data_IF_386520160681
#
_entry.id   IF_386520160681
#
_cell.length_a   1.000
_cell.length_b   1.000
_cell.length_c   1.000
_cell.angle_alpha   90.00
_cell.angle_beta   90.00
_cell.angle_gamma   90.00
#
_symmetry.space_group_name_H-M   'P 1'
#
loop_
_entity.id
_entity.type
_entity.pdbx_description
1 polymer ?
#
# COMPACT_ATOMS: atom_id res chain seq x y z
N UNK A 1 -5.74 24.80 7.53
CA UNK A 1 -5.94 23.91 6.55
C UNK A 1 -7.29 24.41 5.60
N UNK A 2 -6.93 24.22 4.48
CA UNK A 2 -8.16 24.59 3.64
C UNK A 2 -9.44 23.40 3.75
N UNK A 3 -8.59 21.86 3.88
CA UNK A 3 -9.76 20.65 3.99
C UNK A 3 -10.04 20.54 5.55
N UNK A 4 -10.70 19.72 6.01
CA UNK A 4 -11.41 19.57 7.59
C UNK A 4 -11.25 18.15 7.04
N UNK A 5 -9.92 17.59 8.13
CA UNK A 5 -9.81 16.47 8.43
C UNK A 5 -10.19 15.91 9.99
N UNK A 6 -10.85 16.76 10.67
CA UNK A 6 -10.94 16.43 11.91
C UNK A 6 -13.14 16.16 11.52
N UNK A 7 -13.44 16.29 10.56
CA UNK A 7 -15.14 15.76 9.62
C UNK A 7 -15.15 14.40 10.23
N UNK A 8 -15.90 14.28 11.26
CA UNK A 8 -16.84 13.03 10.80
C UNK A 8 -17.45 12.18 10.61
N UNK A 9 -17.11 11.51 9.29
CA UNK A 9 -17.87 11.24 8.70
C UNK A 9 -18.47 9.52 8.82
N UNK A 10 -19.71 9.31 8.98
CA UNK A 10 -20.27 8.03 9.28
C UNK A 10 -20.17 7.21 7.63
N UNK A 11 -19.46 6.01 8.10
CA UNK A 11 -19.51 4.85 7.04
C UNK A 11 -20.30 3.87 7.07
N UNK A 12 -21.23 3.87 7.96
CA UNK A 12 -21.83 2.50 8.02
C UNK A 12 -23.70 2.85 6.67
N UNK A 13 -23.25 1.31 6.78
CA UNK A 13 -24.51 1.40 6.27
C UNK A 13 -23.86 1.84 4.03
N UNK A 14 -22.72 2.51 3.76
CA UNK A 14 -22.70 2.65 2.79
C UNK A 14 -21.94 1.57 2.28
N UNK A 15 -21.62 0.23 2.58
CA UNK A 15 -20.67 -0.73 1.92
C UNK A 15 -19.63 -0.55 2.03
N UNK A 16 -18.94 0.35 2.94
CA UNK A 16 -17.64 0.05 3.13
C UNK A 16 -16.99 -0.98 4.11
N UNK A 17 -16.16 -2.16 3.08
CA UNK A 17 -15.34 -3.03 3.89
C UNK A 17 -15.13 -2.56 4.91
N UNK A 18 -14.58 -1.55 5.74
CA UNK A 18 -14.00 -1.16 6.63
C UNK A 18 -14.95 -1.02 7.68
N UNK A 19 -15.92 -0.93 7.60
CA UNK A 19 -17.18 -0.94 8.53
C UNK A 19 -18.30 -1.72 8.50
N UNK A 20 -18.50 -1.75 7.55
CA UNK A 20 -19.74 -3.30 6.87
C UNK A 20 -19.51 -4.21 7.45
N UNK A 21 -18.27 -4.56 7.35
CA UNK A 21 -17.74 -6.22 7.41
C UNK A 21 -17.12 -6.53 8.77
N UNK A 22 -17.19 -5.57 9.69
CA UNK A 22 -16.56 -5.97 10.38
C UNK A 22 -17.30 -6.93 11.52
N UNK A 23 -18.31 -6.87 11.31
CA UNK A 23 -19.30 -8.44 12.00
C UNK A 23 -18.46 -9.66 11.55
N UNK A 24 -18.59 -9.65 10.10
CA UNK A 24 -17.58 -11.24 9.75
C UNK A 24 -16.57 -10.93 9.61
N UNK A 25 -15.85 -10.55 9.90
CA UNK A 25 -14.23 -10.35 10.32
C UNK A 25 -13.53 -10.49 11.03
N UNK A 26 -14.35 -10.03 12.52
CA UNK A 26 -13.75 -9.77 14.12
C UNK A 26 -14.90 -10.27 14.51
N UNK A 27 -16.13 -10.66 14.08
CA UNK A 27 -16.90 -11.57 15.02
C UNK A 27 -18.60 -10.08 15.90
N UNK A 28 -17.81 -9.11 15.95
CA UNK A 28 -18.20 -7.91 16.80
C UNK A 28 -18.43 -7.14 15.46
N UNK A 29 -19.71 -6.04 15.42
CA UNK A 29 -19.88 -4.82 14.45
C UNK A 29 -19.45 -3.91 15.41
N UNK A 30 -19.49 -3.43 16.29
CA UNK A 30 -19.25 -2.65 17.37
C UNK A 30 -17.63 -1.98 17.70
N UNK A 31 -17.44 -2.41 16.86
CA UNK A 31 -15.62 -2.08 17.09
C UNK A 31 -14.86 -0.56 15.97
N UNK A 32 -14.09 0.39 16.76
CA UNK A 32 -13.57 1.61 16.16
C UNK A 32 -12.51 0.39 15.09
N UNK A 33 -12.94 0.73 13.76
CA UNK A 33 -12.23 0.28 12.82
C UNK A 33 -10.89 1.31 12.27
N UNK A 34 -9.46 0.31 12.21
CA UNK A 34 -8.46 1.12 12.11
C UNK A 34 -7.67 0.20 11.64
N UNK A 35 -7.96 -0.63 10.49
CA UNK A 35 -7.58 -1.93 9.70
C UNK A 35 -7.54 -1.75 8.34
N UNK A 36 -8.53 -1.66 7.09
CA UNK A 36 -8.64 -1.83 5.95
C UNK A 36 -7.69 -0.26 6.00
N UNK A 37 -7.15 -0.36 4.77
CA UNK A 37 -5.83 0.45 3.79
C UNK A 37 -6.52 1.56 3.17
N UNK A 38 -7.84 2.11 4.03
CA UNK A 38 -8.54 3.25 3.09
C UNK A 38 -8.37 4.47 4.24
N UNK A 39 -9.24 5.65 4.09
CA UNK A 39 -8.81 6.97 5.36
C UNK A 39 -10.78 6.76 5.36
N UNK A 40 -10.77 7.27 6.87
CA UNK A 40 -11.77 8.24 7.13
C UNK A 40 -12.09 9.57 6.81
N UNK A 41 -11.82 10.37 5.88
CA UNK A 41 -11.29 11.79 5.26
C UNK A 41 -12.61 11.57 4.00
N UNK A 42 -13.54 12.26 3.98
CA UNK A 42 -13.82 12.58 2.58
C UNK A 42 -13.24 12.78 1.37
N UNK A 43 -13.47 11.86 0.48
CA UNK A 43 -12.65 12.19 -0.94
C UNK A 43 -12.84 13.72 -1.29
N UNK A 44 -11.34 13.96 -2.03
CA UNK A 44 -11.41 15.07 -2.32
C UNK A 44 -12.39 15.95 -3.36
N UNK A 45 -13.13 17.02 -2.70
CA UNK A 45 -14.26 17.49 -3.40
C UNK A 45 -14.02 18.08 -4.93
N UNK A 46 -12.61 18.45 -5.28
CA UNK A 46 -12.60 17.91 -6.76
C UNK A 46 -12.62 17.37 -7.25
N UNK A 47 -12.32 15.85 -7.00
CA UNK A 47 -12.96 14.58 -7.90
C UNK A 47 -14.43 14.21 -7.31
N UNK A 48 -14.70 14.64 -6.36
CA UNK A 48 -16.22 14.40 -6.79
C UNK A 48 -17.03 15.26 -7.90
N UNK A 49 -16.34 16.39 -7.28
CA UNK A 49 -16.94 17.20 -8.62
C UNK A 49 -17.18 16.84 -10.68
N UNK A 50 -15.50 16.52 -10.96
CA UNK A 50 -15.80 15.93 -11.73
C UNK A 50 -16.12 14.76 -12.45
N UNK A 51 -16.33 13.88 -10.84
CA UNK A 51 -17.43 13.05 -11.42
C UNK A 51 -18.79 13.53 -11.60
N UNK A 52 -19.48 14.32 -10.89
CA UNK A 52 -20.36 14.72 -11.08
C UNK A 52 -20.81 15.28 -12.73
N UNK A 53 -20.45 16.00 -12.74
CA UNK A 53 -19.89 16.89 -14.15
C UNK A 53 -19.81 15.47 -15.30
N UNK A 54 -19.45 14.75 -14.69
CA UNK A 54 -19.29 13.13 -15.97
C UNK A 54 -20.78 12.75 -15.95
N UNK A 55 -21.43 12.46 -14.67
CA UNK A 55 -22.70 12.01 -14.71
C UNK A 55 -23.74 13.07 -15.36
N UNK A 56 -23.80 14.53 -15.68
CA UNK A 56 -24.44 15.30 -16.42
C UNK A 56 -25.28 14.89 -17.58
N UNK A 57 -24.01 14.17 -18.52
CA UNK A 57 -24.26 13.16 -19.38
C UNK A 57 -25.02 11.48 -19.05
N UNK A 58 -26.09 11.36 -19.37
CA UNK A 58 -26.69 10.04 -18.86
C UNK A 58 -26.21 8.53 -19.11
N UNK A 59 -26.10 8.62 -20.02
CA UNK A 59 -25.26 7.89 -21.04
C UNK A 59 -24.06 6.81 -20.83
N UNK A 60 -24.22 5.99 -19.24
CA UNK A 60 -22.87 5.40 -19.13
C UNK A 60 -22.47 4.14 -20.04
N UNK A 61 -22.03 4.51 -21.58
CA UNK A 61 -21.95 3.30 -22.38
C UNK A 61 -20.22 3.14 -22.36
N UNK A 62 -19.74 2.02 -23.10
CA UNK A 62 -18.13 2.30 -23.23
C UNK A 62 -17.73 3.94 -23.66
N UNK A 63 -16.33 3.59 -23.10
CA UNK A 63 -15.35 4.82 -23.32
C UNK A 63 -14.33 4.86 -23.94
N UNK A 64 -13.62 5.87 -24.22
CA UNK A 64 -12.23 5.89 -24.92
C UNK A 64 -11.45 6.64 -23.20
N UNK A 65 -10.03 6.20 -23.50
CA UNK A 65 -9.10 7.21 -22.21
C UNK A 65 -9.26 8.61 -22.91
N UNK A 66 -9.79 9.41 -22.10
CA UNK A 66 -9.72 11.27 -22.09
C UNK A 66 -8.46 11.27 -22.66
N UNK A 67 -8.18 12.44 -23.86
CA UNK A 67 -6.54 12.78 -23.86
C UNK A 67 -5.74 13.32 -23.34
N UNK A 68 -6.08 13.71 -21.65
CA UNK A 68 -5.63 14.32 -20.59
C UNK A 68 -5.07 13.44 -20.03
N UNK A 69 -5.25 12.05 -19.86
CA UNK A 69 -5.28 10.72 -18.90
C UNK A 69 -3.74 10.59 -18.62
N UNK A 70 -3.03 10.25 -19.90
CA UNK A 70 -1.67 9.98 -19.30
C UNK A 70 -0.97 11.10 -19.02
N UNK A 71 -1.41 12.42 -19.78
CA UNK A 71 -0.43 13.65 -19.86
C UNK A 71 -0.72 13.86 -18.38
N UNK A 72 -1.56 13.96 -17.52
CA UNK A 72 -1.68 14.17 -16.19
C UNK A 72 -0.84 12.62 -15.12
N UNK A 73 -1.28 11.69 -15.88
CA UNK A 73 -0.06 11.01 -14.53
C UNK A 73 1.12 11.00 -14.84
N UNK A 74 2.07 11.29 -16.50
CA UNK A 74 3.26 11.37 -16.55
C UNK A 74 3.53 12.99 -15.30
N UNK A 75 3.06 13.91 -15.63
CA UNK A 75 3.13 15.17 -15.48
C UNK A 75 3.17 14.76 -13.49
N UNK A 76 2.43 14.44 -12.96
CA UNK A 76 2.22 13.85 -12.08
C UNK A 76 3.99 12.77 -11.59
N UNK A 77 4.04 12.22 -11.86
CA UNK A 77 4.84 11.48 -11.90
C UNK A 77 6.61 12.17 -11.71
N UNK A 78 6.47 13.21 -13.12
CA UNK A 78 7.63 13.77 -13.01
C UNK A 78 7.87 14.97 -12.46
N UNK A 79 6.47 16.00 -11.51
CA UNK A 79 6.84 16.72 -10.50
C UNK A 79 6.67 16.24 -9.44
N UNK A 80 6.73 15.24 -8.93
CA UNK A 80 6.87 14.35 -7.37
C UNK A 80 7.88 13.40 -6.85
N UNK A 81 8.28 12.72 -8.49
CA UNK A 81 9.00 11.41 -8.16
C UNK A 81 10.04 11.70 -8.81
N UNK A 82 10.27 12.91 -10.19
CA UNK A 82 11.29 13.59 -11.02
C UNK A 82 11.74 12.13 -11.75
N UNK A 83 10.59 11.39 -12.61
CA UNK A 83 10.79 10.16 -13.62
C UNK A 83 10.07 10.43 -14.91
N UNK A 84 11.50 10.91 -15.74
CA UNK A 84 10.16 10.90 -16.95
C UNK A 84 9.87 10.04 -17.67
N UNK A 85 8.59 9.22 -17.64
CA UNK A 85 8.00 8.65 -18.49
C UNK A 85 7.62 8.86 -19.56
N UNK A 86 8.04 7.72 -20.89
CA UNK A 86 7.22 7.74 -22.19
C UNK A 86 5.65 7.02 -22.33
N UNK A 87 5.29 7.89 -23.03
CA UNK A 87 3.65 7.11 -22.96
C UNK A 87 3.30 6.01 -23.06
N UNK A 88 4.00 4.89 -24.05
CA UNK A 88 4.41 3.88 -24.06
C UNK A 88 4.70 3.13 -23.18
N UNK A 89 5.05 3.41 -22.01
CA UNK A 89 5.70 2.52 -20.96
C UNK A 89 3.96 2.42 -19.95
N UNK A 90 3.34 3.41 -20.38
CA UNK A 90 1.91 3.61 -19.05
C UNK A 90 0.53 2.29 -19.46
N UNK A 91 0.46 1.58 -19.07
CA UNK A 91 -0.79 1.22 -18.88
C UNK A 91 -2.46 1.12 -17.39
N UNK A 92 -3.17 1.35 -18.07
CA UNK A 92 -4.38 0.85 -16.85
C UNK A 92 -4.52 -0.30 -17.22
N UNK A 93 -4.23 -0.57 -15.28
CA UNK A 93 -4.30 -2.09 -14.48
C UNK A 93 -5.50 -2.44 -13.79
N UNK A 94 -6.43 -3.15 -13.46
CA UNK A 94 -7.98 -3.50 -12.81
C UNK A 94 -7.35 -3.33 -11.38
N UNK A 95 -6.23 -2.86 -10.80
CA UNK A 95 -5.67 -2.49 -9.59
C UNK A 95 -4.30 -3.37 -8.94
N UNK A 96 -3.64 -3.13 -7.79
CA UNK A 96 -2.42 -3.70 -8.28
C UNK A 96 -2.29 -5.32 -7.44
N UNK A 97 -3.35 -5.71 -6.76
CA UNK A 97 -3.17 -7.05 -6.24
C UNK A 97 -3.52 -8.05 -7.43
N UNK A 98 -4.70 -7.58 -8.39
CA UNK A 98 -5.23 -7.90 -9.34
C UNK A 98 -3.81 -8.16 -10.90
N UNK A 99 -3.31 -6.63 -10.85
CA UNK A 99 -2.19 -6.93 -11.43
C UNK A 99 -0.57 -7.95 -11.41
N UNK A 100 -0.84 -7.99 -9.98
CA UNK A 100 0.44 -9.18 -9.40
C UNK A 100 -0.08 -10.34 -10.65
N UNK A 101 -1.12 -11.17 -9.95
CA UNK A 101 -1.99 -12.12 -10.80
C UNK A 101 -2.03 -12.22 -12.12
N UNK A 102 -1.68 -11.02 -12.81
CA UNK A 102 -1.92 -11.05 -14.21
C UNK A 102 -0.41 -11.00 -14.60
N UNK A 103 0.86 -9.99 -14.17
CA UNK A 103 2.25 -10.18 -14.20
C UNK A 103 2.46 -12.30 -13.80
N UNK A 104 2.22 -12.61 -12.63
CA UNK A 104 2.21 -13.93 -12.22
C UNK A 104 1.75 -14.87 -13.64
N UNK A 105 0.76 -14.63 -14.20
CA UNK A 105 -0.28 -15.59 -15.34
C UNK A 105 0.85 -14.97 -16.79
N UNK A 106 1.20 -13.74 -16.76
CA UNK A 106 1.93 -13.45 -18.25
C UNK A 106 2.96 -14.26 -18.43
N UNK A 107 4.08 -13.94 -17.18
CA UNK A 107 5.28 -14.48 -17.49
C UNK A 107 5.99 -16.03 -16.75
N UNK A 108 5.36 -15.93 -15.50
CA UNK A 108 5.65 -16.93 -14.75
C UNK A 108 5.21 -18.80 -15.32
N UNK A 109 6.24 -19.72 -15.74
CA UNK A 109 5.54 -21.37 -15.75
C UNK A 109 5.34 -21.59 -14.74
N UNK A 110 4.34 -22.86 -14.40
CA UNK A 110 3.76 -23.60 -13.68
C UNK A 110 4.93 -23.79 -12.38
N UNK A 111 6.38 -24.57 -12.47
CA UNK A 111 7.05 -24.59 -11.36
C UNK A 111 8.06 -23.26 -11.34
N UNK A 112 8.13 -21.72 -11.68
CA UNK A 112 8.82 -20.65 -11.18
C UNK A 112 8.30 -20.27 -10.31
N UNK A 113 9.04 -19.97 -9.37
CA UNK A 113 8.67 -19.20 -7.75
C UNK A 113 8.84 -18.12 -7.67
N UNK A 114 8.03 -17.27 -6.70
CA UNK A 114 7.95 -15.90 -6.55
C UNK A 114 8.89 -15.59 -5.42
N UNK A 115 9.48 -14.20 -5.02
CA UNK A 115 9.87 -13.97 -4.03
C UNK A 115 9.53 -13.53 -3.19
N UNK A 116 9.26 -12.75 -2.15
CA UNK A 116 8.85 -11.92 -1.30
C UNK A 116 9.48 -11.56 0.33
N UNK A 117 9.11 -10.48 0.80
CA UNK A 117 10.29 -10.10 1.82
C UNK A 117 9.28 -9.80 3.11
N UNK A 118 9.29 -10.87 4.29
CA UNK A 118 8.02 -10.72 5.27
C UNK A 118 8.96 -10.01 6.20
N UNK A 119 8.15 -8.96 7.34
CA UNK A 119 6.82 -9.17 7.11
C UNK A 119 6.49 -8.39 5.77
N UNK A 120 5.38 -8.62 5.18
CA UNK A 120 4.86 -7.75 3.71
C UNK A 120 3.46 -7.99 3.88
N UNK A 121 3.04 -7.16 2.83
CA UNK A 121 1.52 -7.33 2.85
C UNK A 121 1.26 -8.26 1.87
N UNK A 122 0.25 -9.51 3.22
CA UNK A 122 -0.12 -10.40 3.09
C UNK A 122 -0.34 -11.16 1.52
N UNK A 123 -1.07 -10.05 0.42
CA UNK A 123 -1.59 -10.16 -0.87
C UNK A 123 -0.28 -10.83 -1.74
N UNK A 124 0.79 -10.42 -1.32
CA UNK A 124 2.53 -10.87 -1.96
C UNK A 124 2.42 -12.24 -1.88
N UNK A 125 1.85 -12.64 -0.46
CA UNK A 125 1.44 -14.54 -0.51
C UNK A 125 0.38 -15.22 -1.16
N UNK A 126 -0.46 -14.56 -0.66
CA UNK A 126 -1.85 -15.00 -1.20
C UNK A 126 -2.36 -15.26 -2.66
N UNK A 127 -1.98 -14.06 -3.39
CA UNK A 127 -1.92 -14.11 -5.31
C UNK A 127 -1.08 -15.06 -5.68
N UNK A 128 0.32 -15.02 -5.41
CA UNK A 128 1.41 -16.39 -6.30
C UNK A 128 0.69 -18.16 -5.79
N UNK A 129 0.27 -18.38 -4.24
CA UNK A 129 -0.01 -19.40 -3.85
C UNK A 129 -1.57 -19.69 -4.72
N UNK A 130 -2.31 -18.64 -4.98
CA UNK A 130 -3.62 -18.98 -5.49
C UNK A 130 -3.77 -19.49 -6.67
N UNK A 131 -2.59 -18.48 -7.57
CA UNK A 131 -1.66 -19.02 -8.76
C UNK A 131 -1.37 -20.25 -9.20
N UNK A 132 -0.81 -21.32 -7.84
CA UNK A 132 -0.59 -21.99 -8.15
C UNK A 132 1.00 -22.25 -8.21
N UNK A 133 1.54 -20.98 -7.58
CA UNK A 133 3.56 -20.43 -7.52
C UNK A 133 3.75 -20.72 -6.15
N UNK A 134 4.85 -21.40 -6.04
CA UNK A 134 5.57 -21.48 -4.84
C UNK A 134 6.19 -20.02 -4.49
N UNK A 135 5.69 -19.78 -2.93
CA UNK A 135 6.70 -18.77 -2.57
C UNK A 135 7.83 -18.86 -1.77
N UNK A 136 8.71 -18.46 -2.13
CA UNK A 136 9.66 -18.01 -1.38
C UNK A 136 10.20 -17.03 -0.33
N UNK A 137 10.47 -16.72 0.88
CA UNK A 137 10.62 -16.40 1.93
C UNK A 137 11.62 -15.60 2.18
N UNK A 138 12.33 -14.22 1.82
CA UNK A 138 13.51 -13.48 2.45
C UNK A 138 13.04 -12.58 3.21
N UNK A 139 13.11 -13.32 5.08
CA UNK A 139 12.61 -12.26 5.44
C UNK A 139 13.40 -11.27 5.70
N UNK A 140 13.15 -9.75 6.39
CA UNK A 140 13.34 -8.92 6.56
C UNK A 140 14.35 -9.02 7.61
N UNK A 141 15.47 -7.87 8.09
CA UNK A 141 16.32 -8.14 9.63
C UNK A 141 15.36 -6.72 10.43
N UNK A 142 15.23 -7.07 11.21
CA UNK A 142 14.71 -6.15 12.51
C UNK A 142 16.14 -5.58 13.38
N UNK A 143 16.23 -4.57 12.88
CA UNK A 143 17.29 -3.61 13.25
C UNK A 143 16.96 -3.60 14.69
N UNK A 144 18.33 -3.26 15.51
CA UNK A 144 17.86 -3.22 17.55
C UNK A 144 16.82 -1.95 17.15
N UNK A 145 17.17 -0.72 16.55
CA UNK A 145 16.32 0.60 16.79
C UNK A 145 14.69 -0.15 16.27
N UNK A 146 14.38 -1.40 15.83
CA UNK A 146 13.18 -1.23 15.39
C UNK A 146 12.96 -1.33 14.34
N UNK A 147 13.86 -0.14 13.26
CA UNK A 147 13.84 -0.40 11.69
C UNK A 147 13.65 -1.73 10.94
N UNK A 148 13.98 -2.00 10.04
CA UNK A 148 14.04 -2.79 8.92
C UNK A 148 15.01 -2.54 7.67
N UNK A 149 15.51 -3.90 7.34
CA UNK A 149 16.90 -3.74 6.52
C UNK A 149 16.56 -5.24 5.61
N UNK A 150 16.88 -5.33 4.21
CA UNK A 150 16.79 -6.19 3.39
C UNK A 150 17.69 -7.04 3.68
N UNK A 151 17.46 -8.58 3.98
CA UNK A 151 18.89 -9.67 3.94
C UNK A 151 19.27 -10.15 2.37
N UNK A 152 20.42 -9.68 2.16
CA UNK A 152 20.55 -10.01 1.09
C UNK A 152 21.85 -11.50 1.04
N UNK A 153 22.31 -11.67 2.09
CA UNK A 153 22.65 -13.07 2.46
C UNK A 153 21.92 -14.30 2.33
N UNK A 154 20.56 -14.27 3.24
CA UNK A 154 19.59 -14.74 3.26
C UNK A 154 18.79 -14.94 1.59
N UNK A 155 19.02 -13.87 0.88
CA UNK A 155 18.62 -14.13 -0.77
C UNK A 155 19.19 -14.60 -1.46
N UNK A 156 20.67 -14.39 -1.31
CA UNK A 156 21.41 -15.36 -2.11
C UNK A 156 21.22 -16.92 -2.10
N UNK A 157 20.66 -17.24 -0.35
CA UNK A 157 20.98 -18.51 0.14
C UNK A 157 19.42 -19.12 -0.69
N UNK A 158 18.38 -18.25 -0.53
CA UNK A 158 17.04 -19.16 -0.56
C UNK A 158 16.63 -19.04 -2.26
N UNK A 159 17.61 -18.02 -2.99
CA UNK A 159 17.27 -18.01 -4.82
C UNK A 159 17.80 -19.33 -5.26
N UNK A 160 17.03 -20.01 -5.77
CA UNK A 160 17.45 -20.89 -6.74
C UNK A 160 16.99 -20.48 -8.38
N UNK A 161 17.21 -21.45 -9.41
CA UNK A 161 17.28 -21.58 -10.54
C UNK A 161 15.77 -21.03 -10.98
N UNK A 162 14.49 -21.31 -9.95
CA UNK A 162 13.39 -21.16 -10.39
C UNK A 162 12.59 -19.84 -10.27
N UNK A 163 13.52 -19.55 -9.09
CA UNK A 163 13.13 -18.24 -8.72
C UNK A 163 12.91 -17.30 -10.06
N UNK A 164 11.57 -16.38 -10.37
CA UNK A 164 11.36 -15.75 -11.35
C UNK A 164 11.32 -14.30 -11.38
N UNK A 165 10.43 -14.44 -10.15
CA UNK A 165 9.86 -13.17 -9.79
C UNK A 165 9.95 -12.46 -8.33
N UNK A 166 10.23 -11.37 -7.73
CA UNK A 166 10.43 -10.68 -6.63
C UNK A 166 9.17 -9.50 -6.54
N UNK A 167 8.47 -9.16 -5.63
CA UNK A 167 7.35 -8.61 -5.41
C UNK A 167 8.05 -7.62 -4.31
N UNK A 168 8.19 -6.58 -4.65
CA UNK A 168 9.09 -4.99 -3.79
C UNK A 168 7.95 -4.14 -3.49
N UNK A 169 7.41 -4.50 -2.12
CA UNK A 169 6.66 -2.96 -1.46
C UNK A 169 7.54 -1.89 -1.08
N UNK A 170 7.10 -0.69 -2.13
CA UNK A 170 8.20 0.40 -2.07
C UNK A 170 7.38 1.41 -2.48
N UNK A 171 6.74 2.13 -1.10
CA UNK A 171 7.18 2.11 -0.02
C UNK A 171 6.70 0.80 0.51
N UNK A 172 7.15 0.56 2.13
CA UNK A 172 6.71 -0.64 2.37
C UNK A 172 6.32 -0.63 3.53
N UNK A 173 5.24 -1.75 3.25
CA UNK A 173 3.85 -1.95 4.45
C UNK A 173 4.13 -3.22 4.40
N UNK A 174 4.18 -4.18 6.24
CA UNK A 174 3.19 -2.82 6.93
C UNK A 174 4.26 -1.80 7.88
N UNK A 175 5.54 -1.82 7.58
CA UNK A 175 6.46 -0.85 8.19
C UNK A 175 6.66 0.37 8.07
N UNK A 176 6.13 1.10 6.85
CA UNK A 176 6.31 2.37 6.20
C UNK A 176 7.64 2.34 6.04
N UNK A 177 8.70 1.85 5.18
CA UNK A 177 9.52 1.93 4.95
C UNK A 177 9.77 2.53 3.53
N UNK A 178 10.81 3.84 3.26
CA UNK A 178 11.25 4.18 2.14
C UNK A 178 12.62 3.69 1.55
N UNK A 179 12.89 2.70 0.65
CA UNK A 179 13.87 2.00 0.95
C UNK A 179 14.90 2.98 0.07
N UNK A 180 16.02 3.03 0.13
CA UNK A 180 17.57 3.98 0.12
C UNK A 180 17.85 3.54 -1.45
N UNK A 181 18.76 4.94 -2.14
CA UNK A 181 19.19 4.01 -3.50
C UNK A 181 19.97 2.99 -3.87
N UNK A 182 20.63 3.15 -2.59
CA UNK A 182 22.05 2.25 -2.91
C UNK A 182 21.62 0.27 -2.55
N UNK A 183 20.95 0.38 -1.41
CA UNK A 183 19.32 -0.96 -1.28
C UNK A 183 18.92 -1.55 -2.88
N UNK A 184 18.26 -0.55 -2.99
CA UNK A 184 17.41 -0.78 -4.59
C UNK A 184 18.40 -0.75 -5.73
N UNK A 185 19.40 -0.73 -5.54
CA UNK A 185 20.55 -0.53 -6.36
C UNK A 185 21.08 -2.08 -6.41
N UNK A 186 20.99 -2.72 -5.26
CA UNK A 186 21.69 -3.95 -4.74
C UNK A 186 20.70 -5.16 -5.24
N UNK A 187 19.37 -5.07 -5.10
CA UNK A 187 18.51 -5.43 -5.32
C UNK A 187 18.31 -5.73 -6.76
N UNK A 188 18.63 -4.84 -7.06
CA UNK A 188 18.16 -4.74 -8.63
C UNK A 188 19.14 -4.86 -9.46
N UNK A 189 20.35 -5.28 -8.83
CA UNK A 189 21.65 -5.82 -10.04
C UNK A 189 21.24 -7.24 -9.93
N UNK A 190 21.21 -7.81 -8.02
CA UNK A 190 20.40 -9.30 -8.13
C UNK A 190 19.52 -9.66 -8.53
N UNK A 191 19.05 -9.12 -8.89
CA UNK A 191 17.51 -9.50 -9.53
C UNK A 191 17.89 -9.58 -11.30
N UNK A 192 18.11 -8.33 -11.65
CA UNK A 192 18.60 -8.69 -13.38
C UNK A 192 19.65 -9.60 -13.70
N UNK A 193 20.84 -9.46 -12.60
CA UNK A 193 21.74 -10.23 -13.14
C UNK A 193 21.17 -12.14 -13.42
N UNK A 194 20.05 -12.47 -12.24
CA UNK A 194 19.44 -13.56 -12.42
C UNK A 194 18.01 -14.02 -13.29
N UNK A 195 17.87 -12.94 -13.97
CA UNK A 195 16.47 -12.70 -14.67
C UNK A 195 15.41 -12.60 -14.16
N UNK A 196 15.64 -12.14 -13.27
CA UNK A 196 14.25 -12.40 -11.93
C UNK A 196 13.65 -11.22 -12.32
N UNK A 197 12.49 -10.81 -12.79
CA UNK A 197 11.69 -9.85 -12.64
C UNK A 197 10.79 -9.14 -11.32
N UNK A 198 11.18 -7.90 -11.21
CA UNK A 198 10.43 -6.96 -10.09
C UNK A 198 9.24 -6.61 -10.89
N UNK A 199 8.46 -7.18 -9.74
CA UNK A 199 7.05 -6.19 -9.57
C UNK A 199 7.43 -4.83 -7.84
N UNK A 200 7.40 -3.82 -8.55
CA UNK A 200 7.68 -3.02 -7.48
C UNK A 200 6.27 -1.77 -7.14
N UNK A 201 5.32 -2.03 -6.36
CA UNK A 201 4.28 -2.06 -5.83
C UNK A 201 4.53 -0.52 -4.84
N UNK A 202 4.14 0.51 -5.98
CA UNK A 202 4.58 1.73 -5.34
C UNK A 202 3.60 2.47 -5.09
N UNK A 203 1.75 1.77 -4.43
CA UNK A 203 0.66 2.26 -4.24
C UNK A 203 0.71 3.31 -3.44
N UNK A 204 1.95 3.68 -2.63
CA UNK A 204 2.21 4.60 -1.08
C UNK A 204 3.34 5.27 -1.79
N UNK A 205 3.95 5.80 -2.82
CA UNK A 205 4.70 6.48 -3.74
C UNK A 205 4.82 8.07 -3.06
N UNK A 206 3.16 8.57 -3.23
CA UNK A 206 2.87 9.84 -3.40
C UNK A 206 2.72 10.20 -1.27
N UNK A 207 3.02 9.08 -0.96
CA UNK A 207 2.74 9.44 0.62
C UNK A 207 3.99 9.20 1.81
N UNK A 208 5.07 9.47 0.64
CA UNK A 208 6.24 9.97 1.42
C UNK A 208 6.38 11.61 3.18
N UNK A 209 6.72 10.97 3.93
CA UNK A 209 6.43 11.87 5.42
C UNK A 209 7.74 12.82 5.93
N UNK A 210 7.75 13.71 6.53
CA UNK A 210 8.71 14.51 7.24
C UNK A 210 9.60 15.14 6.11
N UNK A 211 9.06 15.66 5.28
CA UNK A 211 10.26 15.56 3.69
C UNK A 211 10.92 15.23 3.06
N UNK A 212 10.15 13.70 3.25
CA UNK A 212 11.36 12.37 2.57
C UNK A 212 10.55 12.45 1.52
N UNK A 213 11.92 11.93 0.43
CA UNK A 213 11.00 11.42 -0.83
C UNK A 213 11.31 9.58 -1.29
N UNK A 214 9.96 9.62 -1.96
CA UNK A 214 10.06 8.68 -2.88
C UNK A 214 11.12 8.53 -3.43
N UNK A 215 11.77 6.68 -4.19
CA UNK A 215 12.54 6.54 -4.58
C UNK A 215 11.99 5.74 -6.00
N UNK A 216 11.16 5.96 -7.02
CA UNK A 216 10.71 5.02 -7.94
C UNK A 216 12.16 4.06 -8.20
N UNK A 217 11.71 2.68 -7.96
CA UNK A 217 12.83 1.17 -8.23
C UNK A 217 13.14 1.64 -9.92
N UNK A 218 12.53 1.79 -10.46
CA UNK A 218 13.11 2.08 -11.84
C UNK A 218 14.24 2.92 -12.17
N UNK A 219 14.18 3.48 -11.31
CA UNK A 219 14.98 4.95 -11.32
C UNK A 219 16.35 4.87 -10.99
N UNK A 220 16.72 3.79 -10.30
CA UNK A 220 17.96 3.40 -9.56
C UNK A 220 18.86 3.20 -10.35
N UNK A 221 18.88 2.41 -11.16
CA UNK A 221 19.88 2.09 -12.14
C UNK A 221 19.32 2.02 -13.80
N UNK A 222 19.94 1.24 -14.70
CA UNK A 222 20.15 0.74 -16.22
C UNK A 222 19.00 -0.69 -15.69
N UNK A 223 19.86 -1.26 -14.76
CA UNK A 223 19.36 -3.39 -14.68
C UNK A 223 18.13 -2.81 -14.21
N UNK A 224 17.68 -2.13 -13.15
CA UNK A 224 16.39 -1.79 -12.41
C UNK A 224 15.42 -1.62 -13.66
N UNK A 225 15.47 -0.22 -14.37
CA UNK A 225 14.73 -0.48 -15.85
C UNK A 225 13.91 -1.41 -16.50
N UNK A 226 15.48 -2.25 -16.67
CA UNK A 226 15.60 -3.65 -17.28
C UNK A 226 14.83 -4.36 -16.84
N UNK A 227 14.28 -4.72 -15.50
CA UNK A 227 13.88 -5.71 -15.16
C UNK A 227 12.49 -5.72 -13.75
N UNK A 228 12.46 -4.53 -14.06
CA UNK A 228 11.08 -3.63 -13.16
C UNK A 228 9.60 -3.91 -14.12
N UNK A 229 8.94 -3.74 -13.37
CA UNK A 229 7.22 -3.51 -13.57
C UNK A 229 6.91 -2.78 -12.79
N UNK A 230 6.88 -1.39 -12.60
CA UNK A 230 5.84 -0.66 -11.52
C UNK A 230 4.89 -0.66 -11.55
N UNK A 231 4.24 -0.30 -10.63
CA UNK A 231 2.53 -0.55 -10.19
C UNK A 231 2.42 0.51 -9.33
N UNK A 232 1.55 1.72 -10.13
CA UNK A 232 1.42 3.13 -8.90
C UNK A 232 -0.51 3.23 -9.18
N UNK A 233 -1.15 4.08 -8.27
CA UNK A 233 -2.41 4.56 -8.44
C UNK A 233 -2.43 5.52 -7.59
N UNK A 234 -3.61 6.45 -8.05
CA UNK A 234 -3.87 7.62 -6.79
C UNK A 234 -4.31 7.50 -5.66
N UNK A 235 -4.90 6.04 -5.61
CA UNK A 235 -5.97 5.65 -4.92
C UNK A 235 -5.79 5.37 -3.23
N UNK A 236 -4.69 5.72 -2.64
CA UNK A 236 -3.90 5.36 -1.59
C UNK A 236 -4.36 6.86 -1.34
N UNK A 237 -3.50 7.64 -2.10
CA UNK A 237 -3.50 9.14 -2.03
C UNK A 237 -4.28 10.13 -1.73
N UNK A 238 -5.61 10.03 -2.37
CA UNK A 238 -6.45 10.74 -2.82
C UNK A 238 -7.84 9.80 -2.14
N UNK A 239 -8.08 9.17 -0.96
CA UNK A 239 -8.60 8.26 -1.05
C UNK A 239 -9.90 7.56 -2.01
N UNK A 240 -9.15 7.20 -3.02
CA UNK A 240 -10.42 6.40 -3.90
C UNK A 240 -10.30 5.44 -4.47
N UNK A 241 -9.74 4.11 -3.50
CA UNK A 241 -9.88 2.89 -3.84
C UNK A 241 -11.10 2.18 -3.95
N UNK A 242 -12.50 2.11 -4.13
CA UNK A 242 -13.02 2.26 -5.10
C UNK A 242 -13.16 2.45 -6.27
N UNK A 243 -12.76 2.91 -6.67
CA UNK A 243 -12.95 3.62 -8.04
C UNK A 243 -12.02 2.51 -9.06
N UNK A 244 -10.66 1.86 -8.70
CA UNK A 244 -9.53 1.25 -9.12
C UNK A 244 -8.88 2.48 -10.30
N UNK A 245 -8.11 3.03 -9.82
CA UNK A 245 -7.72 3.84 -10.63
C UNK A 245 -5.93 3.56 -10.91
N UNK A 246 -5.66 1.95 -10.84
CA UNK A 246 -3.98 1.74 -11.35
C UNK A 246 -3.76 1.55 -12.61
N UNK A 247 -2.12 2.17 -12.74
CA UNK A 247 -1.55 1.76 -14.01
C UNK A 247 -0.31 1.16 -13.63
N UNK A 248 0.01 0.36 -14.60
CA UNK A 248 1.86 -0.08 -14.39
C UNK A 248 2.49 0.84 -15.52
N UNK A 249 3.82 0.95 -14.89
CA UNK A 249 4.91 1.50 -15.65
C UNK A 249 5.77 0.51 -15.79
N UNK A 250 6.30 0.41 -17.37
CA UNK A 250 7.08 -0.61 -18.21
C UNK A 250 8.33 -0.25 -18.98
N UNK A 251 9.44 0.01 -18.40
CA UNK A 251 10.23 0.66 -19.52
C UNK A 251 11.24 -0.31 -20.38
N UNK A 252 11.30 -1.21 -19.98
CA UNK A 252 11.82 -2.53 -21.15
C UNK A 252 10.76 -2.73 -22.10
N UNK A 253 11.26 -2.71 -22.91
CA UNK A 253 10.61 -2.91 -24.48
C UNK A 253 9.64 -4.40 -24.54
N UNK A 254 10.91 -5.69 -23.91
CA UNK A 254 10.27 -7.24 -24.29
C UNK A 254 9.36 -7.34 -23.25
N UNK A 255 10.03 -7.07 -21.62
CA UNK A 255 8.40 -6.87 -20.70
C UNK A 255 7.28 -6.21 -21.31
N UNK A 256 7.62 -5.04 -21.24
CA UNK A 256 6.54 -4.19 -21.94
C UNK A 256 5.24 -5.13 -22.82
N UNK A 257 5.92 -5.42 -23.92
CA UNK A 257 5.60 -6.18 -25.13
C UNK A 257 5.03 -7.44 -24.54
N UNK A 258 5.24 -8.43 -23.67
CA UNK A 258 5.25 -9.26 -23.18
C UNK A 258 3.75 -9.02 -22.40
N UNK A 259 3.65 -8.42 -21.30
CA UNK A 259 2.73 -8.11 -20.13
C UNK A 259 1.91 -7.14 -20.90
N UNK A 260 1.90 -6.39 -21.82
CA UNK A 260 0.28 -5.58 -22.30
C UNK A 260 -0.21 -6.20 -23.56
N UNK A 261 0.65 -7.44 -24.20
CA UNK A 261 -0.03 -8.13 -25.21
C UNK A 261 -0.97 -9.54 -24.45
N UNK A 262 -0.39 -9.25 -23.03
CA UNK A 262 -1.63 -9.92 -21.90
C UNK A 262 -2.59 -9.52 -21.88
N UNK A 263 -2.38 -8.04 -21.42
CA UNK A 263 -3.54 -7.46 -20.83
C UNK A 263 -4.46 -7.00 -21.81
N UNK A 264 -4.37 -6.54 -23.24
CA UNK A 264 -4.90 -6.39 -23.96
C UNK A 264 -5.71 -8.07 -24.63
N UNK A 265 -5.30 -8.77 -25.16
CA UNK A 265 -5.75 -10.57 -25.37
C UNK A 265 -6.60 -10.95 -24.11
N UNK A 266 -6.89 -10.43 -23.07
CA UNK A 266 -7.80 -10.35 -21.93
C UNK A 266 -9.01 -9.23 -21.77
N UNK A 267 -8.42 -8.36 -22.45
CA UNK A 267 -9.13 -6.70 -22.45
C UNK A 267 -8.89 -6.41 -20.58
N UNK A 268 -8.20 -6.51 -19.94
CA UNK A 268 -7.96 -6.22 -19.17
C UNK A 268 -7.27 -4.37 -18.76
N UNK A 269 -6.92 -4.20 -20.10
CA UNK A 269 -6.50 -3.04 -20.30
C UNK A 269 -7.63 -1.78 -20.44
N UNK A 270 -8.37 -1.46 -20.37
CA UNK A 270 -10.13 -0.89 -20.70
C UNK A 270 -10.13 -0.08 -19.08
N UNK A 271 -10.00 0.74 -18.52
CA UNK A 271 -9.89 1.62 -17.70
C UNK A 271 -11.55 1.80 -17.53
N UNK A 272 -12.64 1.70 -16.39
CA UNK A 272 -13.48 1.93 -16.22
C UNK A 272 -14.26 3.62 -16.26
N UNK A 273 -15.29 3.76 -16.52
CA UNK A 273 -15.83 5.05 -16.86
C UNK A 273 -14.71 6.26 -15.91
N UNK A 274 -15.35 5.64 -14.57
CA UNK A 274 -14.88 6.83 -13.73
C UNK A 274 -13.35 6.99 -13.25
N UNK A 275 -12.98 5.47 -13.68
CA UNK A 275 -11.40 6.10 -13.58
C UNK A 275 -10.51 6.73 -14.07
N UNK A 276 -10.39 7.46 -14.97
CA UNK A 276 -9.47 8.51 -15.78
C UNK A 276 -9.85 9.03 -15.54
N UNK A 277 -11.26 10.03 -14.82
CA UNK A 277 -12.07 11.44 -14.89
C UNK A 277 -11.61 11.65 -13.56
N UNK A 278 -11.36 10.72 -12.08
CA UNK A 278 -11.29 10.47 -10.98
C UNK A 278 -9.54 10.69 -10.99
N UNK A 279 -9.06 9.92 -11.70
CA UNK A 279 -7.36 10.09 -11.66
C UNK A 279 -6.51 11.68 -12.53
N UNK A 280 -7.35 11.95 -13.33
CA UNK A 280 -7.09 13.29 -14.05
C UNK A 280 -7.38 14.60 -12.86
N UNK A 281 -8.64 14.24 -12.44
CA UNK A 281 -8.61 15.67 -11.40
C UNK A 281 -8.29 15.47 -10.18
N UNK A 282 -7.94 14.08 -9.67
CA UNK A 282 -6.45 14.17 -8.53
C UNK A 282 -5.33 14.41 -8.92
N UNK A 283 -5.03 14.51 -9.96
CA UNK A 283 -3.28 14.50 -10.37
C UNK A 283 -3.59 16.15 -10.95
N UNK A 284 -4.55 16.76 -11.19
CA UNK A 284 -4.30 17.74 -11.82
C UNK A 284 -4.62 19.25 -10.65
N UNK A 285 -5.30 18.69 -9.65
CA UNK A 285 -5.46 19.64 -8.48
C UNK A 285 -5.59 18.98 -7.15
N UNK A 286 -4.93 17.73 -7.42
CA UNK A 286 -4.47 17.63 -5.68
C UNK A 286 -3.48 17.58 -5.38
N UNK A 287 -2.19 18.55 -5.61
CA UNK A 287 -1.20 18.89 -4.91
C UNK A 287 -1.44 19.50 -3.57
N UNK A 288 -2.40 20.72 -3.01
CA UNK A 288 -2.59 21.09 -1.98
C UNK A 288 -3.65 19.95 -1.04
N UNK A 289 -4.42 19.49 -1.77
CA UNK A 289 -5.33 18.33 -0.44
C UNK A 289 -3.83 17.51 -0.14
N UNK A 290 -3.26 16.78 -0.73
CA UNK A 290 -1.90 15.83 -0.49
C UNK A 290 -1.10 16.49 0.62
N UNK A 291 -0.44 17.64 0.16
CA UNK A 291 0.34 18.74 1.29
C UNK A 291 -0.43 18.56 3.19
N UNK A 292 -1.56 19.10 2.74
CA UNK A 292 -2.55 19.23 4.19
C UNK A 292 -2.38 17.67 4.49
N UNK A 293 -3.08 16.41 3.93
CA UNK A 293 -2.92 15.32 4.50
C UNK A 293 -2.00 14.94 5.06
N UNK A 294 -0.85 14.82 4.28
CA UNK A 294 0.51 14.34 4.81
C UNK A 294 1.04 14.80 6.29
N UNK A 295 0.53 16.38 6.25
CA UNK A 295 0.63 16.75 7.25
C UNK A 295 -0.12 16.96 8.56
N UNK A 296 -1.38 16.53 8.63
CA UNK A 296 -2.52 15.75 9.28
C UNK A 296 -1.99 14.66 9.51
N UNK A 297 -1.82 13.75 9.00
CA UNK A 297 -1.46 12.24 9.09
C UNK A 297 0.15 12.37 10.05
N UNK A 298 1.10 12.91 9.96
CA UNK A 298 2.57 13.28 10.67
C UNK A 298 2.14 13.76 11.96
N UNK A 299 1.27 14.48 12.31
CA UNK A 299 0.24 15.01 13.46
C UNK A 299 -0.26 13.71 14.17
N UNK A 300 -1.01 12.82 13.26
CA UNK A 300 -2.03 11.94 13.83
C UNK A 300 -1.16 10.41 14.06
N UNK A 301 0.22 10.53 13.71
CA UNK A 301 1.76 9.58 14.18
C UNK A 301 2.29 10.00 15.39
N UNK A 302 2.22 11.42 15.11
CA UNK A 302 3.00 11.72 16.39
C UNK A 302 2.60 11.54 17.82
N UNK A 303 1.08 11.89 17.49
CA UNK A 303 0.00 11.75 18.51
C UNK A 303 -0.16 10.03 19.06
N UNK A 304 0.44 8.97 18.58
CA UNK A 304 0.12 7.54 18.59
C UNK A 304 1.25 7.32 19.36
N UNK A 305 2.95 8.05 18.84
CA UNK A 305 3.99 7.79 19.49
C UNK A 305 3.74 8.36 20.69
N UNK A 306 4.02 9.28 20.72
CA UNK A 306 3.84 10.10 22.01
C UNK A 306 2.94 9.68 23.39
N UNK A 307 1.73 9.44 23.04
CA UNK A 307 0.39 8.65 23.73
C UNK A 307 1.52 7.39 24.07
N UNK A 308 1.85 6.64 23.39
CA UNK A 308 2.09 5.00 23.94
C UNK A 308 3.16 5.56 24.67
N UNK A 309 4.31 6.96 24.52
CA UNK A 309 5.47 6.48 25.29
C UNK A 309 5.21 6.93 26.83
N UNK A 310 3.78 7.59 26.78
CA UNK A 310 3.65 8.13 27.81
C UNK A 310 2.39 7.59 29.02
N UNK A 311 1.75 6.68 28.14
CA UNK A 311 0.44 6.22 29.12
C UNK A 311 0.39 4.53 28.57
N UNK A 312 1.39 3.61 27.56
CA UNK A 312 1.23 2.70 27.28
C UNK A 312 2.89 2.40 27.02
N UNK A 313 3.93 2.39 27.71
CA UNK A 313 5.21 2.24 26.89
C UNK A 313 5.98 0.82 26.80
N UNK A 314 4.75 -0.25 26.99
CA UNK A 314 4.93 -1.86 26.55
C UNK A 314 4.54 -1.98 24.77
N UNK A 315 3.80 -0.94 24.55
CA UNK A 315 3.81 -0.64 23.02
C UNK A 315 4.85 0.22 22.67
N UNK A 316 5.25 -0.04 21.34
CA UNK A 316 5.92 0.70 20.59
C UNK A 316 5.52 0.69 19.36
N UNK A 317 5.45 2.35 19.23
CA UNK A 317 4.93 2.37 17.36
C UNK A 317 6.38 2.54 16.78
N UNK A 318 6.35 1.80 15.21
CA UNK A 318 7.15 2.00 14.71
C UNK A 318 7.01 3.30 13.79
N UNK A 319 7.95 4.59 13.93
CA UNK A 319 7.60 5.67 12.90
C UNK A 319 7.51 5.81 11.59
N UNK A 320 7.03 5.42 10.91
CA UNK A 320 6.72 5.13 9.29
C UNK A 320 7.17 6.39 8.44
N UNK A 321 7.69 6.29 7.75
CA UNK A 321 8.43 7.21 6.55
C UNK A 321 7.56 7.45 5.73
N UNK A 322 6.28 6.39 5.37
CA UNK A 322 5.26 6.87 4.51
C UNK A 322 4.15 6.26 4.97
N UNK A 323 3.08 6.66 3.84
CA UNK A 323 1.61 5.78 4.21
C UNK A 323 1.05 6.42 5.63
N UNK A 324 -0.05 5.92 6.11
CA UNK A 324 -0.95 5.91 7.11
C UNK A 324 -0.84 4.94 7.93
N UNK A 325 0.35 4.35 7.89
CA UNK A 325 -0.05 3.00 8.17
C UNK A 325 1.29 2.47 9.88
N UNK A 326 0.56 2.25 11.03
CA UNK A 326 1.83 2.12 12.09
C UNK A 326 2.06 1.05 12.45
N UNK A 327 3.24 0.73 12.73
CA UNK A 327 3.22 -1.06 13.22
C UNK A 327 3.67 -1.06 14.39
N UNK A 328 2.96 -1.27 15.30
CA UNK A 328 3.00 -1.24 16.68
C UNK A 328 3.65 -2.61 17.40
N UNK A 329 4.84 -2.55 17.75
CA UNK A 329 5.86 -3.78 18.10
C UNK A 329 4.76 -3.22 19.93
N UNK A 330 4.44 -4.60 20.32
CA UNK A 330 3.60 -4.97 21.14
C UNK A 330 3.90 -5.76 22.24
N UNK A 331 4.76 -6.46 21.61
CA UNK A 331 5.97 -7.64 22.66
C UNK A 331 6.14 -7.37 24.26
N UNK A 332 6.32 -6.37 24.31
CA UNK A 332 6.74 -5.28 25.24
C UNK A 332 5.30 -5.57 26.33
N UNK A 333 4.30 -6.27 26.02
CA UNK A 333 3.00 -6.72 27.32
C UNK A 333 3.27 -7.80 27.34
N UNK A 334 3.98 -8.68 26.88
CA UNK A 334 4.85 -9.58 27.03
C UNK A 334 3.25 -11.14 27.02
N UNK A 335 2.50 -10.88 26.07
CA UNK A 335 0.76 -11.64 25.82
C UNK A 335 1.41 -12.49 24.79
N UNK A 336 0.86 -13.77 24.42
CA UNK A 336 0.63 -15.10 23.53
C UNK A 336 0.01 -14.35 22.71
N UNK A 337 0.36 -14.39 21.36
CA UNK A 337 -0.31 -13.35 19.59
C UNK A 337 -1.80 -13.37 20.66
N UNK A 338 -2.43 -14.71 20.36
CA UNK A 338 -3.44 -14.48 20.43
C UNK A 338 -4.55 -14.04 21.41
N UNK A 339 -4.17 -13.75 22.86
CA UNK A 339 -4.17 -12.98 24.06
C UNK A 339 -3.80 -11.28 23.17
N UNK A 340 -3.14 -11.18 22.52
CA UNK A 340 -2.85 -9.91 22.18
C UNK A 340 -3.69 -9.09 21.05
N UNK A 341 -4.36 -10.32 20.34
CA UNK A 341 -5.47 -10.33 19.18
C UNK A 341 -7.03 -10.04 20.60
N UNK A 342 -7.08 -10.73 20.98
CA UNK A 342 -8.43 -10.88 22.12
C UNK A 342 -7.90 -9.29 22.59
N UNK A 343 -6.79 -8.99 23.22
CA UNK A 343 -6.86 -8.08 24.15
C UNK A 343 -7.22 -5.83 23.04
N UNK A 344 -7.07 -6.10 21.17
CA UNK A 344 -7.00 -5.57 20.86
C UNK A 344 -8.91 -5.40 20.55
N UNK A 345 -9.27 -6.85 20.23
CA UNK A 345 -10.47 -6.81 19.64
C UNK A 345 -11.55 -6.43 20.47
N UNK A 346 -11.17 -7.32 21.62
CA UNK A 346 -12.38 -8.24 22.31
C UNK A 346 -12.28 -6.80 23.90
N UNK A 347 -11.54 -6.57 24.40
CA UNK A 347 -11.21 -6.20 25.79
C UNK A 347 -10.92 -4.08 25.14
N UNK A 348 -10.45 -4.11 24.01
CA UNK A 348 -10.39 -2.41 23.72
C UNK A 348 -11.26 -1.68 23.08
N UNK A 349 -11.93 -3.16 21.91
CA UNK A 349 -12.50 -2.68 21.69
C UNK A 349 -12.74 -2.22 19.89
N UNK A 350 -11.51 -2.92 19.56
CA UNK A 350 -10.61 -2.31 18.38
C UNK A 350 -10.58 -2.89 17.37
N UNK A 351 -10.55 -2.91 16.00
CA UNK A 351 -9.94 -3.51 14.64
C UNK A 351 -9.03 -3.51 14.23
N UNK A 352 -7.88 -4.08 14.30
CA UNK A 352 -6.66 -3.61 13.65
C UNK A 352 -6.12 -4.83 12.53
N UNK A 353 -5.54 -4.84 11.77
CA UNK A 353 -4.90 -5.81 11.16
C UNK A 353 -3.68 -6.75 12.00
N UNK A 354 -3.77 -8.22 12.29
CA UNK A 354 -2.68 -8.71 12.95
C UNK A 354 -2.25 -8.71 12.55
N UNK A 355 -0.94 -8.69 12.86
CA UNK A 355 0.46 -8.55 12.44
C UNK A 355 1.09 -10.08 11.95
N UNK A 356 0.46 -11.01 12.41
CA UNK A 356 1.22 -12.35 11.79
C UNK A 356 0.45 -12.85 10.29
N UNK A 357 -0.70 -11.68 9.97
CA UNK A 357 -1.46 -11.49 8.60
C UNK A 357 0.07 -11.41 7.65
N UNK A 358 0.94 -10.40 7.76
CA UNK A 358 2.04 -10.15 7.25
C UNK A 358 2.93 -11.17 7.31
N UNK A 359 3.13 -11.98 7.58
CA UNK A 359 4.14 -13.35 8.00
C UNK A 359 4.65 -13.45 9.28
N UNK A 360 4.86 -14.32 9.81
CA UNK A 360 5.50 -14.93 10.99
C UNK A 360 6.28 -13.83 11.95
N UNK A 361 7.12 -13.47 11.32
CA UNK A 361 7.80 -12.19 12.01
C UNK A 361 6.77 -11.16 12.00
N UNK A 362 5.72 -11.36 11.72
CA UNK A 362 4.71 -10.17 12.19
C UNK A 362 3.79 -10.38 13.99
N UNK A 363 4.22 -11.49 13.95
CA UNK A 363 3.84 -12.11 15.31
C UNK A 363 4.05 -11.10 16.84
N UNK A 364 3.39 -11.36 17.41
CA UNK A 364 3.28 -10.04 18.33
C UNK A 364 3.30 -8.45 18.18
N UNK A 365 2.26 -7.99 16.83
CA UNK A 365 2.78 -6.61 16.61
C UNK A 365 1.32 -6.87 15.86
N UNK A 366 1.10 -5.24 15.94
CA UNK A 366 -0.42 -4.45 15.16
C UNK A 366 -0.06 -3.57 14.54
N UNK A 367 -1.06 -3.33 13.05
CA UNK A 367 -1.06 -2.18 12.28
C UNK A 367 -2.10 -1.35 12.04
N UNK A 368 -1.95 -0.43 12.39
CA UNK A 368 -2.81 0.66 12.98
C UNK A 368 -3.05 1.75 12.04
N UNK A 369 -3.95 1.73 11.41
CA UNK A 369 -4.57 2.80 10.41
C UNK A 369 -4.77 3.96 11.25
N UNK A 370 -3.91 5.35 10.80
CA UNK A 370 -4.14 6.48 11.48
C UNK A 370 -4.84 7.28 10.55
N UNK A 371 -5.73 6.86 9.07
CA UNK A 371 -6.51 8.01 8.18
C UNK A 371 -7.91 8.49 8.89
N UNK A 372 -7.75 8.69 10.39
CA UNK A 372 -8.65 9.18 10.52
C UNK A 372 -8.66 10.41 11.29
N UNK A 373 -9.97 10.69 11.27
CA UNK A 373 -9.96 12.22 12.59
C UNK A 373 -9.31 11.81 14.11
N UNK A 374 -8.50 12.87 14.16
CA UNK A 374 -7.93 12.93 15.49
C UNK A 374 -8.50 12.07 16.82
N UNK A 375 -9.72 12.52 16.93
CA UNK A 375 -11.15 12.27 17.77
C UNK A 375 -11.18 10.74 18.29
N UNK A 376 -11.27 10.04 16.44
CA UNK A 376 -11.45 8.31 16.71
C UNK A 376 -9.55 7.73 16.99
N UNK A 377 -8.99 8.63 16.69
CA UNK A 377 -7.82 8.13 17.28
C UNK A 377 -7.71 8.18 18.73
N UNK A 378 -7.50 9.23 19.29
CA UNK A 378 -7.55 9.66 20.32
C UNK A 378 -8.17 8.50 21.56
N UNK A 379 -9.57 8.61 21.23
CA UNK A 379 -10.68 7.86 21.56
C UNK A 379 -10.21 6.43 21.41
N UNK A 380 -9.32 5.67 20.42
CA UNK A 380 -9.15 4.21 20.38
C UNK A 380 -8.05 4.36 20.87
N UNK A 381 -6.85 5.21 21.66
CA UNK A 381 -5.41 5.04 22.58
C UNK A 381 -6.10 5.12 23.42
N UNK A 382 -7.08 5.99 24.24
CA UNK A 382 -7.95 5.87 25.78
C UNK A 382 -8.10 4.17 26.02
N UNK A 383 -9.37 3.63 25.20
CA UNK A 383 -9.43 2.45 24.99
C UNK A 383 -8.52 1.13 25.11
N UNK A 384 -7.09 1.38 24.45
CA UNK A 384 -6.50 0.43 24.46
C UNK A 384 -5.82 0.57 25.97
N UNK A 385 -5.40 1.25 26.20
CA UNK A 385 -4.71 1.73 27.91
C UNK A 385 -5.65 1.05 29.03
N UNK A 386 -7.19 1.72 28.86
CA UNK A 386 -7.62 0.99 30.05
C UNK A 386 -7.89 -0.07 29.91
N UNK A 387 -8.34 -0.91 28.88
CA UNK A 387 -7.77 -2.80 28.42
C UNK A 387 -6.74 -3.04 29.08
N UNK A 388 -5.52 -2.41 28.58
CA UNK A 388 -4.14 -2.99 29.17
C UNK A 388 -3.98 -2.96 30.69
N UNK A 389 -4.75 -1.75 31.39
CA UNK A 389 -4.47 -1.54 32.85
C UNK A 389 -5.65 -2.49 33.51
N UNK A 390 -6.80 -3.05 32.94
CA UNK A 390 -7.85 -4.43 33.32
C UNK A 390 -7.01 -5.69 33.21
N UNK A 391 -5.95 -5.78 32.70
CA UNK A 391 -5.07 -7.42 32.64
C UNK A 391 -3.94 -7.40 32.65
N UNK A 392 -3.60 -5.93 33.64
CA UNK A 392 -2.35 -5.72 34.03
C UNK A 392 -2.62 -6.32 36.30
#
# INVERSE_FOLDING_TARGET
MKYDFDRQTDRRGSGALKYDALGEYYGNADLIPLWVADMDFETPPFIIDALRRRLEHPVLGYTIEPADYWPAVQDWILSHHGWKTEREWLRYIPGIVKGIGMVINAFLKPDEKVIIQPPVYHPFRLVPEGNRREVVCNPLIENADGSYSMDFDNLESVCDDKCRLLILSNPHNPAGILWDADTLRRLAAFCHSRGIIVISDEIHCDMALWGLRHIPFATVSPEAAACSITFAAPSKTFNIAGIVSSYSIVPDPELRRTFYSYLKANEYDYAPLFSPIATIAAFREGEEWRRELLAYLEGNIESVISYCAANIPAIRPLRPQASFLVWLDCRGLGLSHDSLVDLFVNKAGLALNDGAMFGREGSGFMRLNVGCPRATLTLALERLRAAIESVS
#
